data_IF_493591330674
#
_entry.id   IF_493591330674
#
_cell.length_a   1.000
_cell.length_b   1.000
_cell.length_c   1.000
_cell.angle_alpha   90.00
_cell.angle_beta   90.00
_cell.angle_gamma   90.00
#
_symmetry.space_group_name_H-M   'P 1'
#
loop_
_entity.id
_entity.type
_entity.pdbx_description
1 polymer ?
#
# COMPACT_ATOMS: atom_id res chain seq x y z
N UNK A 1 -24.53 -12.11 -19.37
CA UNK A 1 -23.62 -11.38 -18.86
C UNK A 1 -21.76 -12.05 -18.75
N UNK A 2 -21.39 -12.35 -19.47
CA UNK A 2 -20.15 -12.88 -19.12
C UNK A 2 -18.99 -11.88 -18.46
N UNK A 3 -19.44 -11.70 -17.47
CA UNK A 3 -18.09 -11.15 -16.48
C UNK A 3 -16.75 -11.80 -16.81
N UNK A 4 -16.28 -10.90 -17.86
CA UNK A 4 -14.87 -11.22 -18.74
C UNK A 4 -14.06 -10.50 -17.44
N UNK A 5 -13.59 -11.15 -16.02
CA UNK A 5 -12.44 -11.26 -15.35
C UNK A 5 -11.47 -11.59 -16.55
N UNK A 6 -10.77 -10.30 -17.05
CA UNK A 6 -9.70 -10.64 -18.26
C UNK A 6 -8.63 -10.50 -16.89
N UNK A 7 -8.01 -11.44 -17.06
CA UNK A 7 -6.65 -11.34 -16.49
C UNK A 7 -5.17 -10.89 -17.86
N UNK A 8 -4.98 -9.75 -17.23
CA UNK A 8 -3.62 -8.95 -18.08
C UNK A 8 -2.55 -9.21 -17.85
N UNK A 9 -1.67 -9.04 -18.34
CA UNK A 9 0.11 -8.61 -18.24
C UNK A 9 0.17 -7.28 -18.34
N UNK A 10 0.42 -6.72 -17.51
CA UNK A 10 1.68 -5.53 -17.54
C UNK A 10 2.89 -5.23 -17.07
N UNK A 11 3.70 -4.02 -17.19
CA UNK A 11 4.74 -3.89 -16.65
C UNK A 11 4.39 -3.11 -15.33
N UNK A 12 4.93 -3.07 -14.49
CA UNK A 12 5.43 -2.54 -13.17
C UNK A 12 7.15 -2.56 -12.57
N UNK A 13 7.09 -1.37 -12.13
CA UNK A 13 8.36 -0.64 -12.12
C UNK A 13 8.62 -1.08 -10.52
N UNK A 14 9.70 -1.57 -9.74
CA UNK A 14 9.67 -1.40 -8.68
C UNK A 14 10.96 -0.24 -8.30
N UNK A 15 10.42 0.53 -7.08
CA UNK A 15 10.94 1.48 -7.05
C UNK A 15 11.66 1.30 -5.54
N UNK A 16 12.51 2.49 -4.66
CA UNK A 16 12.80 2.27 -3.32
C UNK A 16 11.19 2.99 -2.26
N UNK A 17 10.27 3.52 -2.73
CA UNK A 17 8.94 3.67 -2.30
C UNK A 17 8.09 2.53 -2.41
N UNK A 18 8.09 1.41 -3.39
CA UNK A 18 7.49 0.12 -3.37
C UNK A 18 7.28 0.04 -5.09
N UNK A 19 6.42 -0.97 -5.31
CA UNK A 19 6.16 -1.30 -6.97
C UNK A 19 5.02 -0.19 -7.29
N UNK A 20 5.57 0.76 -8.17
CA UNK A 20 4.39 1.44 -8.98
C UNK A 20 4.21 0.87 -10.24
N UNK A 21 2.37 0.54 -10.15
CA UNK A 21 2.07 -0.26 -12.05
C UNK A 21 0.73 0.95 -11.87
N UNK A 22 0.34 0.88 -12.95
CA UNK A 22 -1.12 2.17 -13.58
C UNK A 22 -1.03 3.16 -12.06
N UNK A 23 -0.12 4.19 -12.00
CA UNK A 23 -0.36 4.75 -11.05
C UNK A 23 -0.75 4.69 -9.35
N UNK A 24 -0.30 3.16 -8.84
CA UNK A 24 -0.62 2.90 -8.23
C UNK A 24 0.58 2.57 -7.16
N UNK A 25 1.10 2.37 -5.73
CA UNK A 25 2.01 1.68 -5.21
C UNK A 25 1.70 0.40 -4.63
N UNK A 26 2.22 -0.82 -4.85
CA UNK A 26 1.79 -1.90 -4.25
C UNK A 26 2.91 -2.56 -3.54
N UNK A 27 2.50 -3.20 -2.78
CA UNK A 27 3.40 -4.17 -1.62
C UNK A 27 3.24 -5.66 -1.27
N UNK A 28 4.37 -6.12 -0.79
CA UNK A 28 4.13 -7.31 -0.54
C UNK A 28 4.85 -8.16 0.34
N UNK A 29 4.62 -8.90 1.55
CA UNK A 29 5.16 -9.34 2.39
C UNK A 29 6.24 -9.94 1.83
N UNK A 30 6.61 -10.75 0.70
CA UNK A 30 7.86 -10.78 0.37
C UNK A 30 8.66 -10.50 -0.20
N UNK A 31 8.03 -8.96 -0.76
CA UNK A 31 9.03 -8.11 -1.04
C UNK A 31 10.04 -7.50 -0.17
N UNK A 32 9.13 -7.34 0.88
CA UNK A 32 9.68 -6.61 2.28
C UNK A 32 10.67 -7.46 3.08
N UNK A 33 10.37 -9.03 2.92
CA UNK A 33 11.41 -9.88 3.13
C UNK A 33 12.50 -9.69 2.70
N UNK A 34 12.68 -10.23 1.20
CA UNK A 34 13.69 -9.88 0.40
C UNK A 34 14.36 -8.57 0.11
N UNK A 35 13.40 -7.60 0.90
CA UNK A 35 14.43 -5.75 0.66
C UNK A 35 14.18 -5.45 -0.77
N UNK A 36 13.61 -5.81 -1.52
CA UNK A 36 13.14 -5.19 -2.63
C UNK A 36 13.50 -3.59 -2.80
N UNK A 37 12.76 -2.99 -1.84
CA UNK A 37 12.84 -1.85 -2.07
C UNK A 37 13.93 -0.98 -1.60
N UNK A 38 15.01 -1.87 -1.09
CA UNK A 38 16.48 -1.23 -0.39
C UNK A 38 17.23 -1.59 -1.69
N UNK A 39 17.56 -2.84 -2.47
CA UNK A 39 18.14 -3.34 -3.44
C UNK A 39 17.85 -2.13 -4.60
N UNK A 40 15.99 -1.60 -5.01
CA UNK A 40 16.04 -0.58 -5.79
C UNK A 40 17.00 0.72 -5.46
N UNK A 41 16.86 1.08 -4.24
CA UNK A 41 17.70 2.11 -3.54
C UNK A 41 19.28 2.37 -4.04
N UNK A 42 19.68 0.98 -3.51
CA UNK A 42 21.03 0.70 -3.90
C UNK A 42 21.67 0.43 -5.14
N UNK A 43 20.57 -0.65 -6.18
CA UNK A 43 21.72 -0.96 -7.21
C UNK A 43 20.65 -0.29 -8.32
N UNK A 44 19.63 0.18 -8.10
CA UNK A 44 18.69 1.04 -9.40
C UNK A 44 16.95 0.28 -9.03
N UNK A 45 16.76 1.14 -9.71
CA UNK A 45 14.88 0.98 -9.95
C UNK A 45 15.35 -0.45 -11.27
N UNK A 46 14.18 -1.18 -11.28
CA UNK A 46 14.51 -2.62 -12.25
C UNK A 46 12.19 -2.34 -12.68
N UNK A 47 12.14 -3.50 -14.12
CA UNK A 47 11.13 -3.62 -14.31
C UNK A 47 10.41 -5.11 -14.16
N UNK A 48 9.82 -5.34 -14.00
CA UNK A 48 8.77 -6.78 -13.80
C UNK A 48 7.95 -6.97 -14.72
N UNK A 49 7.45 -7.75 -15.38
CA UNK A 49 5.99 -8.17 -15.70
C UNK A 49 4.91 -8.56 -14.69
N UNK A 50 4.35 -8.26 -14.57
CA UNK A 50 2.54 -8.15 -12.80
C UNK A 50 1.68 -8.68 -14.02
N UNK A 51 0.66 -9.66 -13.48
CA UNK A 51 -0.69 -10.22 -13.88
C UNK A 51 -1.62 -9.26 -13.05
N UNK A 52 -2.77 -8.53 -13.71
CA UNK A 52 -3.69 -7.96 -13.24
C UNK A 52 -5.25 -8.35 -13.24
N UNK A 53 -5.74 -8.32 -12.63
CA UNK A 53 -7.16 -8.18 -12.90
C UNK A 53 -7.86 -6.87 -13.24
N UNK A 54 -8.50 -6.90 -14.62
CA UNK A 54 -8.92 -5.36 -14.80
C UNK A 54 -10.24 -4.75 -14.00
N UNK A 55 -11.02 -5.84 -13.14
CA UNK A 55 -12.20 -5.37 -12.32
C UNK A 55 -11.41 -5.12 -10.59
N UNK A 56 -10.28 -5.83 -10.34
CA UNK A 56 -9.41 -5.76 -8.99
C UNK A 56 -8.25 -5.12 -9.23
N UNK A 57 -8.12 -3.74 -9.02
CA UNK A 57 -7.05 -3.17 -9.14
C UNK A 57 -5.97 -2.98 -7.92
N UNK A 58 -6.64 -3.80 -6.91
CA UNK A 58 -6.12 -3.90 -5.55
C UNK A 58 -4.97 -4.70 -5.29
N UNK A 59 -5.23 -6.10 -6.26
CA UNK A 59 -4.01 -7.17 -6.09
C UNK A 59 -3.64 -7.30 -7.58
N UNK A 60 -2.37 -7.19 -7.28
CA UNK A 60 -1.61 -7.70 -8.55
C UNK A 60 -0.78 -9.26 -8.07
N UNK A 61 -0.66 -9.82 -9.16
CA UNK A 61 0.23 -10.93 -9.29
C UNK A 61 1.80 -10.60 -9.67
N UNK A 62 2.65 -11.68 -8.91
CA UNK A 62 3.97 -11.11 -9.48
C UNK A 62 4.83 -12.63 -9.37
N UNK A 63 5.79 -13.08 -10.75
CA UNK A 63 6.78 -13.68 -10.45
C UNK A 63 8.18 -13.61 -10.29
N UNK A 64 8.57 -14.55 -9.07
CA UNK A 64 9.27 -14.21 -8.74
C UNK A 64 10.15 -15.29 -8.45
N UNK A 65 10.91 -16.30 -9.06
CA UNK A 65 11.65 -17.23 -9.29
C UNK A 65 11.51 -18.74 -8.61
N UNK A 66 10.82 -19.04 -9.73
CA UNK A 66 9.41 -19.97 -9.85
C UNK A 66 8.12 -19.99 -8.57
N UNK A 67 8.04 -19.05 -7.71
CA UNK A 67 7.12 -18.65 -6.75
C UNK A 67 6.17 -17.65 -7.39
N UNK A 68 4.79 -17.82 -7.43
CA UNK A 68 3.82 -16.95 -7.44
C UNK A 68 3.77 -16.01 -6.23
N UNK A 69 3.88 -14.50 -6.30
CA UNK A 69 4.07 -13.34 -4.98
C UNK A 69 2.34 -12.50 -5.24
N UNK A 70 1.74 -11.99 -4.13
CA UNK A 70 0.80 -11.49 -4.55
C UNK A 70 1.51 -9.99 -3.53
N UNK A 71 1.38 -9.14 -4.31
CA UNK A 71 1.11 -7.61 -3.81
C UNK A 71 -0.04 -6.83 -3.84
N UNK A 72 -0.23 -6.21 -2.33
CA UNK A 72 -1.35 -5.37 -2.74
C UNK A 72 -0.80 -4.38 -2.87
N UNK A 73 -2.12 -3.23 -3.27
CA UNK A 73 -2.32 -2.01 -3.18
C UNK A 73 -1.83 -1.15 -2.10
N UNK A 74 -0.89 -0.79 -1.63
CA UNK A 74 -0.68 0.46 -0.67
C UNK A 74 -1.22 1.79 -0.74
N UNK A 75 -2.50 1.69 -0.25
CA UNK A 75 -3.50 2.87 -0.46
C UNK A 75 -2.75 4.00 0.83
N UNK A 76 -1.84 4.63 0.18
CA UNK A 76 -1.65 5.73 0.86
C UNK A 76 -2.63 6.83 0.50
N UNK A 77 -3.36 7.61 1.44
CA UNK A 77 -4.37 8.34 1.37
C UNK A 77 -5.47 7.95 2.10
N UNK A 78 -5.50 8.09 3.33
CA UNK A 78 -6.17 8.95 4.23
C UNK A 78 -6.14 9.80 3.85
N UNK A 79 -6.73 10.79 2.86
CA UNK A 79 -7.07 12.43 2.75
C UNK A 79 -7.71 12.79 3.86
N UNK A 80 -7.39 12.63 4.74
CA UNK A 80 -8.20 13.07 6.07
C UNK A 80 -8.47 14.60 5.70
N UNK A 81 -9.60 14.81 5.79
CA UNK A 81 -9.69 16.96 5.40
C UNK A 81 -9.17 17.23 6.50
N UNK A 82 -8.43 18.66 6.71
CA UNK A 82 -7.78 19.04 7.85
C UNK A 82 -9.22 18.61 8.78
N UNK A 83 -10.47 19.43 8.80
CA UNK A 83 -11.77 19.44 10.09
C UNK A 83 -11.62 17.80 10.38
N UNK A 84 -11.58 16.62 9.81
CA UNK A 84 -11.67 15.09 10.47
C UNK A 84 -10.41 15.29 11.64
N UNK A 85 -9.18 15.93 10.94
CA UNK A 85 -8.10 15.39 11.34
C UNK A 85 -7.80 16.70 12.87
N UNK A 86 -8.80 17.75 12.54
CA UNK A 86 -8.82 18.34 13.99
C UNK A 86 -9.99 18.37 14.84
N UNK A 87 -11.34 17.50 14.53
CA UNK A 87 -12.09 16.93 15.44
C UNK A 87 -11.34 15.64 15.95
N UNK A 88 -11.08 15.26 15.73
CA UNK A 88 -9.93 13.94 16.65
C UNK A 88 -9.14 14.49 17.37
N UNK A 89 -8.01 15.68 17.28
CA UNK A 89 -7.35 15.97 17.89
C UNK A 89 -8.29 16.61 18.97
N UNK A 90 -9.44 17.07 19.06
CA UNK A 90 -10.25 17.86 20.06
C UNK A 90 -10.96 16.89 21.56
N UNK A 91 -11.47 15.57 20.18
CA UNK A 91 -11.61 14.46 21.15
C UNK A 91 -10.62 13.97 21.65
N UNK A 92 -9.18 13.62 21.87
CA UNK A 92 -8.02 13.17 22.20
C UNK A 92 -7.68 14.14 22.85
N UNK A 93 -8.05 15.80 23.13
CA UNK A 93 -8.17 16.43 23.88
C UNK A 93 -8.89 16.15 25.58
N UNK A 94 -10.00 16.09 24.89
CA UNK A 94 -10.73 16.20 25.74
C UNK A 94 -11.20 14.85 26.62
N UNK A 95 -10.71 13.73 26.09
CA UNK A 95 -10.15 12.43 26.80
C UNK A 95 -9.29 12.62 27.69
N UNK A 96 -8.37 13.33 27.34
CA UNK A 96 -6.72 13.73 28.21
C UNK A 96 -7.51 14.26 29.39
N UNK A 97 -8.11 16.14 29.16
CA UNK A 97 -8.27 16.55 30.24
C UNK A 97 -9.11 15.81 31.53
N UNK A 98 -10.53 14.50 30.94
CA UNK A 98 -10.65 14.14 31.93
C UNK A 98 -10.51 12.70 32.80
N UNK A 99 -9.04 12.28 31.59
CA UNK A 99 -8.61 11.56 32.53
C UNK A 99 -7.38 11.98 33.75
N UNK A 100 -7.06 13.56 33.62
CA UNK A 100 -5.95 13.94 34.38
C UNK A 100 -6.95 14.81 35.53
N UNK A 101 -8.20 15.02 35.02
CA UNK A 101 -9.20 15.77 36.17
C UNK A 101 -9.74 14.03 37.37
N UNK A 102 -9.72 13.40 36.96
CA UNK A 102 -10.09 11.88 37.49
C UNK A 102 -8.89 11.32 38.38
N UNK A 103 -7.56 11.90 38.40
CA UNK A 103 -6.47 11.22 39.05
C UNK A 103 -6.12 12.54 40.21
N UNK A 104 -6.83 13.65 40.46
CA UNK A 104 -6.50 14.63 41.54
C UNK A 104 -8.00 14.33 42.38
N UNK A 105 -8.56 13.30 42.86
CA UNK A 105 -9.39 12.95 44.04
C UNK A 105 -9.15 11.57 44.68
#
# INVERSE_FOLDING_TARGET
MHDDTSLKIGIAKVTPNGLIFNDNVYSSPSMLKSQWFQFADRDGEWELPVLYLTEESNHVFLFDQDKMEIASAVINEVKLSDEVLQAYYEALNNLKSRLKGNKKR
#
